data_IF_386801425495
#
_entry.id   IF_386801425495
#
_cell.length_a   1.000
_cell.length_b   1.000
_cell.length_c   1.000
_cell.angle_alpha   90.00
_cell.angle_beta   90.00
_cell.angle_gamma   90.00
#
_symmetry.space_group_name_H-M   'P 1'
#
loop_
_entity.id
_entity.type
_entity.pdbx_description
1 polymer ?
#
# COMPACT_ATOMS: atom_id res chain seq x y z
N UNK A 1 -7.36 -16.59 -0.87
CA UNK A 1 -6.79 -15.70 -0.28
C UNK A 1 -7.00 -14.23 -1.02
N UNK A 2 -8.60 -13.53 -0.94
CA UNK A 2 -8.78 -13.20 -1.96
C UNK A 2 -8.67 -11.20 -1.16
N UNK A 3 -8.09 -10.42 -1.32
CA UNK A 3 -8.10 -9.17 -2.11
C UNK A 3 -9.10 -9.12 -3.01
N UNK A 4 -10.36 -8.48 -2.68
CA UNK A 4 -11.49 -8.20 -3.74
C UNK A 4 -11.60 -9.49 -4.85
N UNK A 5 -11.93 -10.20 -4.93
CA UNK A 5 -12.73 -11.01 -5.69
C UNK A 5 -13.51 -10.37 -6.49
N UNK A 6 -13.69 -10.63 -7.81
CA UNK A 6 -15.23 -9.79 -8.47
C UNK A 6 -16.19 -10.97 -8.06
N UNK A 7 -17.03 -10.70 -6.86
CA UNK A 7 -18.06 -11.45 -6.52
C UNK A 7 -19.27 -10.90 -6.65
N UNK A 8 -20.42 -11.47 -7.45
CA UNK A 8 -21.59 -10.84 -7.76
C UNK A 8 -22.46 -11.30 -6.16
N UNK A 9 -23.64 -10.71 -6.39
CA UNK A 9 -24.86 -10.41 -5.20
C UNK A 9 -25.14 -11.74 -4.78
N UNK A 10 -25.16 -13.18 -6.09
CA UNK A 10 -26.14 -14.15 -5.59
C UNK A 10 -24.41 -15.08 -5.08
N UNK A 11 -23.52 -15.15 -5.54
CA UNK A 11 -21.95 -15.84 -5.00
C UNK A 11 -21.71 -14.98 -3.77
N UNK A 12 -22.15 -13.89 -3.08
CA UNK A 12 -21.96 -13.56 -1.74
C UNK A 12 -22.77 -14.03 -1.12
N UNK A 13 -23.97 -14.38 -1.79
CA UNK A 13 -25.48 -14.66 -0.80
C UNK A 13 -24.78 -16.52 -0.32
N UNK A 14 -24.20 -17.13 -1.00
CA UNK A 14 -24.22 -18.40 -1.28
C UNK A 14 -23.01 -18.42 -0.52
N UNK A 15 -21.55 -18.49 -0.54
CA UNK A 15 -20.16 -18.21 0.36
C UNK A 15 -20.75 -17.89 1.70
N UNK A 16 -21.51 -16.90 2.11
CA UNK A 16 -21.66 -16.08 3.07
C UNK A 16 -23.03 -17.01 4.39
N UNK A 17 -23.77 -17.97 3.16
CA UNK A 17 -24.62 -18.79 3.96
C UNK A 17 -25.97 -17.45 4.29
N UNK A 18 -25.71 -16.73 3.88
CA UNK A 18 -26.70 -15.30 4.24
C UNK A 18 -27.92 -15.03 3.42
N UNK A 19 -29.06 -14.84 4.06
CA UNK A 19 -30.49 -14.67 3.12
C UNK A 19 -29.63 -13.06 2.30
N UNK A 20 -30.48 -12.77 1.53
CA UNK A 20 -30.52 -11.74 0.81
C UNK A 20 -30.41 -10.01 1.22
N UNK A 21 -31.76 -10.33 2.07
CA UNK A 21 -32.27 -9.16 2.89
C UNK A 21 -30.97 -8.83 3.81
N UNK A 22 -30.66 -9.57 4.57
CA UNK A 22 -29.67 -9.52 5.58
C UNK A 22 -28.45 -8.93 4.79
N UNK A 23 -28.01 -9.65 3.95
CA UNK A 23 -26.51 -9.10 3.52
C UNK A 23 -26.70 -7.54 2.85
N UNK A 24 -28.27 -7.44 1.97
CA UNK A 24 -28.62 -5.46 1.81
C UNK A 24 -28.43 -5.05 3.17
N UNK A 25 -29.16 -5.31 4.30
CA UNK A 25 -28.50 -4.28 5.76
C UNK A 25 -27.27 -4.44 5.77
N UNK A 26 -26.72 -5.46 5.91
CA UNK A 26 -24.86 -5.17 6.31
C UNK A 26 -24.54 -4.76 5.15
N UNK A 27 -24.25 -4.55 4.43
CA UNK A 27 -23.39 -3.69 3.26
C UNK A 27 -24.23 -2.13 2.86
N UNK A 28 -25.47 -2.32 3.31
CA UNK A 28 -25.32 -0.69 3.48
C UNK A 28 -25.40 -0.32 4.51
N UNK A 29 -25.07 -0.76 6.16
CA UNK A 29 -24.22 -0.26 6.95
C UNK A 29 -22.45 -0.15 6.53
N UNK A 30 -22.20 -1.07 6.08
CA UNK A 30 -20.51 -1.04 5.32
C UNK A 30 -20.51 0.02 4.60
N UNK A 31 -21.61 0.38 3.72
CA UNK A 31 -21.41 1.40 2.34
C UNK A 31 -21.83 2.72 3.73
N UNK A 32 -22.32 3.23 4.35
CA UNK A 32 -22.38 4.50 5.28
C UNK A 32 -21.08 4.73 6.28
N UNK A 33 -20.03 3.58 6.22
CA UNK A 33 -19.40 3.65 6.94
C UNK A 33 -17.99 4.27 6.32
N UNK A 34 -18.10 3.66 5.34
CA UNK A 34 -16.57 3.79 4.31
C UNK A 34 -16.85 5.36 3.50
N UNK A 35 -18.34 5.76 3.53
CA UNK A 35 -18.47 7.04 2.84
C UNK A 35 -17.62 8.07 3.75
N UNK A 36 -17.32 7.92 5.52
CA UNK A 36 -16.55 8.94 6.27
C UNK A 36 -14.86 9.24 5.47
N UNK A 37 -14.27 7.71 4.80
CA UNK A 37 -13.03 7.81 4.67
C UNK A 37 -13.00 8.05 2.80
N UNK A 38 -14.09 8.73 2.02
CA UNK A 38 -14.25 8.74 0.66
C UNK A 38 -13.77 7.72 -0.04
N UNK A 39 -14.45 6.20 0.68
CA UNK A 39 -14.60 5.19 0.03
C UNK A 39 -15.73 4.57 -0.67
N UNK A 40 -15.80 4.10 -1.79
CA UNK A 40 -17.31 3.77 -2.28
C UNK A 40 -17.21 2.31 -2.74
N UNK A 41 -18.62 1.79 -2.03
CA UNK A 41 -18.79 0.46 -3.08
C UNK A 41 -19.15 0.12 -4.33
N UNK A 42 -18.75 0.17 -5.05
CA UNK A 42 -19.59 -0.50 -6.68
C UNK A 42 -20.53 -1.61 -6.23
N UNK A 43 -21.99 -0.83 -7.01
CA UNK A 43 -22.94 -1.55 -6.38
C UNK A 43 -22.90 -3.50 -7.22
N UNK A 44 -22.29 -3.39 -8.59
CA UNK A 44 -22.34 -4.55 -9.47
C UNK A 44 -21.47 -5.53 -9.09
N UNK A 45 -20.27 -5.11 -8.43
CA UNK A 45 -19.20 -6.26 -8.37
C UNK A 45 -18.71 -6.04 -6.89
N UNK A 46 -18.87 -5.16 -6.12
CA UNK A 46 -18.55 -5.04 -4.80
C UNK A 46 -17.50 -4.56 -4.87
N UNK A 47 -16.13 -3.96 -5.91
CA UNK A 47 -15.26 -3.23 -5.71
C UNK A 47 -14.95 -2.31 -4.96
N UNK A 48 -14.08 -1.78 -4.25
CA UNK A 48 -13.58 -1.18 -3.97
C UNK A 48 -13.62 0.57 -4.57
N UNK A 49 -13.81 1.90 -4.39
CA UNK A 49 -13.04 3.12 -5.26
C UNK A 49 -13.42 4.29 -4.05
N UNK A 50 -12.18 4.75 -4.64
CA UNK A 50 -11.52 6.03 -3.81
C UNK A 50 -10.64 6.47 -4.11
N UNK A 51 -9.83 7.44 -2.83
CA UNK A 51 -8.63 7.61 -2.82
C UNK A 51 -7.82 5.80 -2.61
N UNK A 52 -6.70 5.52 -3.61
CA UNK A 52 -6.37 4.27 -3.60
C UNK A 52 -5.17 4.04 -2.60
N UNK A 53 -4.69 5.11 -2.20
CA UNK A 53 -3.96 4.91 -0.81
C UNK A 53 -4.58 4.64 0.44
N UNK A 54 -5.78 5.55 0.52
CA UNK A 54 -6.80 4.67 1.82
C UNK A 54 -7.42 3.43 1.56
N UNK A 55 -8.25 3.26 0.50
CA UNK A 55 -8.30 1.50 0.43
C UNK A 55 -7.10 0.83 0.69
N UNK A 56 -5.79 0.72 0.71
CA UNK A 56 -4.74 -0.10 0.50
C UNK A 56 -4.44 -0.15 1.82
N UNK A 57 -4.81 0.98 2.23
CA UNK A 57 -4.35 1.02 4.14
C UNK A 57 -5.95 0.35 4.84
N UNK A 58 -7.06 0.91 4.60
CA UNK A 58 -8.13 0.19 5.08
C UNK A 58 -7.98 -1.64 5.12
N UNK A 59 -7.43 -1.92 3.71
CA UNK A 59 -7.23 -3.57 3.82
C UNK A 59 -6.13 -3.72 4.47
N UNK A 60 -4.79 -3.27 4.71
CA UNK A 60 -3.99 -3.59 5.71
C UNK A 60 -4.46 -3.44 7.02
N UNK A 61 -5.17 -2.59 7.13
CA UNK A 61 -5.51 -3.06 8.70
C UNK A 61 -6.33 -3.58 9.07
N UNK A 62 -7.39 -4.07 8.30
CA UNK A 62 -8.36 -5.42 8.51
C UNK A 62 -7.76 -6.45 8.41
N UNK A 63 -6.16 -6.74 7.51
CA UNK A 63 -5.86 -7.87 7.76
C UNK A 63 -5.17 -8.18 8.68
N UNK A 64 -4.56 -6.94 9.66
CA UNK A 64 -3.67 -7.06 10.99
C UNK A 64 -4.91 -7.39 11.85
N UNK A 65 -5.92 -6.68 11.80
CA UNK A 65 -6.67 -7.05 13.02
C UNK A 65 -7.33 -8.24 13.34
N UNK A 66 -7.23 -8.85 11.87
CA UNK A 66 -7.91 -10.46 11.89
C UNK A 66 -6.84 -11.27 11.93
N UNK A 67 -5.43 -11.03 12.07
CA UNK A 67 -4.81 -12.03 12.17
C UNK A 67 -4.45 -13.31 11.38
N UNK A 68 -4.94 -12.40 10.08
CA UNK A 68 -5.63 -13.37 8.76
C UNK A 68 -3.88 -14.24 8.02
N UNK A 69 -3.50 -15.34 8.53
CA UNK A 69 -2.59 -16.10 7.68
C UNK A 69 -2.56 -16.22 5.99
N UNK A 70 -3.45 -16.05 5.47
CA UNK A 70 -4.10 -16.21 4.31
C UNK A 70 -3.62 -15.87 3.12
N UNK A 71 -2.48 -14.64 3.38
CA UNK A 71 -1.91 -13.70 2.37
C UNK A 71 -0.93 -14.35 1.86
N UNK A 72 -0.73 -14.57 0.33
CA UNK A 72 0.28 -15.42 0.27
C UNK A 72 1.56 -13.64 0.17
N UNK A 73 2.62 -14.61 0.73
CA UNK A 73 4.00 -13.30 1.04
C UNK A 73 4.87 -12.82 0.01
N UNK A 74 4.96 -11.66 -0.12
CA UNK A 74 5.89 -11.36 -1.13
C UNK A 74 7.12 -11.22 -0.06
N UNK A 75 7.64 -12.38 -0.38
CA UNK A 75 8.91 -12.53 0.67
C UNK A 75 9.96 -11.66 -0.03
N UNK A 76 10.40 -11.97 -1.06
CA UNK A 76 11.11 -11.57 -1.98
C UNK A 76 11.40 -10.07 -1.72
N UNK A 77 10.49 -9.80 -2.27
CA UNK A 77 10.42 -7.92 -2.58
C UNK A 77 10.66 -7.51 -1.08
N UNK A 78 9.85 -8.12 0.06
CA UNK A 78 10.00 -7.70 1.27
C UNK A 78 11.19 -7.75 1.71
N UNK A 79 12.31 -8.95 1.70
CA UNK A 79 13.71 -9.08 2.02
C UNK A 79 14.50 -8.07 0.86
N UNK A 80 13.94 -7.88 -0.06
CA UNK A 80 15.01 -6.34 -0.82
C UNK A 80 14.73 -5.19 -0.08
N UNK A 81 13.61 -5.01 0.35
CA UNK A 81 13.19 -3.86 0.89
C UNK A 81 14.05 -3.68 1.95
N UNK A 82 13.99 -4.44 3.13
CA UNK A 82 14.26 -5.18 4.78
C UNK A 82 16.12 -4.67 4.44
N UNK A 83 16.74 -5.57 3.41
CA UNK A 83 18.11 -4.93 3.17
C UNK A 83 18.47 -3.95 2.50
N UNK A 84 17.91 -2.98 1.49
CA UNK A 84 17.89 -2.29 0.99
C UNK A 84 17.62 -0.63 1.76
N UNK A 85 16.93 -1.11 3.25
CA UNK A 85 17.02 0.35 3.72
C UNK A 85 17.45 -0.01 5.31
N UNK A 86 18.36 -1.27 5.14
CA UNK A 86 18.77 -1.88 6.03
C UNK A 86 17.54 -1.86 7.45
N UNK A 87 16.49 -1.97 7.36
CA UNK A 87 15.55 -2.48 8.55
C UNK A 87 15.92 -3.25 9.62
N UNK A 88 15.68 -2.60 10.63
CA UNK A 88 15.96 -3.76 11.54
C UNK A 88 14.46 -3.68 12.57
N UNK A 89 13.73 -4.73 11.81
CA UNK A 89 12.21 -5.39 12.12
C UNK A 89 12.30 -6.47 12.92
N UNK A 90 11.09 -6.28 13.89
CA UNK A 90 10.96 -7.69 14.63
C UNK A 90 9.79 -8.84 13.84
N UNK A 91 9.35 -9.77 13.86
CA UNK A 91 8.59 -10.39 13.10
C UNK A 91 7.50 -9.98 12.97
N UNK A 92 6.67 -9.42 13.43
CA UNK A 92 5.22 -8.76 13.07
C UNK A 92 5.62 -7.25 12.35
N UNK A 93 6.99 -6.70 12.26
CA UNK A 93 6.94 -5.85 11.58
C UNK A 93 7.14 -5.90 9.89
N UNK A 94 7.92 -7.31 10.04
CA UNK A 94 8.32 -7.70 8.82
C UNK A 94 7.14 -8.51 8.23
N UNK A 95 6.03 -8.90 8.94
CA UNK A 95 4.94 -9.46 8.29
C UNK A 95 3.95 -8.31 7.99
N UNK A 96 3.78 -7.07 8.58
CA UNK A 96 3.43 -6.28 8.03
C UNK A 96 3.80 -5.37 6.86
N UNK A 97 4.83 -5.38 6.81
CA UNK A 97 5.85 -4.63 5.44
C UNK A 97 5.38 -5.98 4.57
N UNK A 98 5.46 -7.13 4.71
CA UNK A 98 4.90 -8.33 3.64
C UNK A 98 3.28 -7.84 3.28
N UNK A 99 2.53 -7.71 4.04
CA UNK A 99 1.31 -7.40 3.45
C UNK A 99 0.79 -6.04 3.06
N UNK A 100 1.63 -5.14 3.25
CA UNK A 100 1.59 -3.86 2.64
C UNK A 100 1.91 -3.96 1.58
N UNK A 101 3.09 -4.62 1.00
CA UNK A 101 3.63 -5.13 -0.09
C UNK A 101 3.05 -6.01 -1.29
N UNK A 102 2.28 -7.02 -0.54
CA UNK A 102 1.02 -8.17 -1.17
C UNK A 102 0.30 -6.92 -1.71
N UNK A 103 -0.59 -6.22 -1.09
CA UNK A 103 -2.01 -5.48 -1.28
C UNK A 103 -1.25 -4.61 -2.42
N UNK A 104 -0.32 -3.82 -2.15
CA UNK A 104 0.07 -2.97 -2.93
C UNK A 104 0.65 -3.49 -4.76
N UNK A 105 1.36 -5.02 -5.15
CA UNK A 105 0.98 -5.26 -6.22
C UNK A 105 -0.02 -6.15 -6.76
N UNK A 106 -1.28 -6.34 -5.92
CA UNK A 106 -2.08 -7.10 -6.03
C UNK A 106 -3.71 -6.34 -6.72
N UNK A 107 -3.53 -4.73 -5.92
CA UNK A 107 -4.40 -3.49 -6.42
C UNK A 107 -4.05 -3.24 -7.57
N UNK A 108 -2.85 -3.01 -7.38
CA UNK A 108 -2.31 -2.54 -9.06
C UNK A 108 -2.15 -3.70 -10.16
N UNK A 109 -2.15 -4.88 -9.98
CA UNK A 109 -2.39 -5.76 -10.91
C UNK A 109 -3.81 -5.90 -11.07
N UNK A 110 -4.52 -5.42 -10.08
CA UNK A 110 -6.44 -5.46 -10.59
C UNK A 110 -6.97 -4.25 -11.33
N UNK A 111 -5.81 -3.21 -11.54
CA UNK A 111 -6.26 -2.01 -12.26
C UNK A 111 -6.34 -0.50 -11.43
N UNK A 112 -6.25 -0.63 -10.14
CA UNK A 112 -6.29 -0.01 -9.08
C UNK A 112 -4.77 0.66 -8.56
N UNK A 113 -4.87 1.73 -9.19
CA UNK A 113 -3.65 2.51 -9.16
C UNK A 113 -3.98 3.91 -8.80
N UNK A 114 -2.71 4.16 -7.70
CA UNK A 114 -2.62 5.22 -6.73
C UNK A 114 -2.65 6.55 -7.94
N UNK A 115 -3.59 7.22 -7.47
CA UNK A 115 -3.71 8.48 -8.21
C UNK A 115 -2.83 10.00 -7.26
N UNK A 116 -1.66 10.01 -7.46
CA UNK A 116 -0.88 11.10 -6.76
C UNK A 116 -1.13 12.70 -7.35
N UNK A 117 -1.51 13.18 -6.15
CA UNK A 117 -1.92 14.23 -6.56
C UNK A 117 -0.42 15.36 -6.24
N UNK A 118 0.10 15.74 -7.18
CA UNK A 118 1.38 16.28 -7.52
C UNK A 118 2.80 15.97 -6.25
N UNK A 119 3.51 15.21 -6.56
CA UNK A 119 4.26 14.51 -5.78
C UNK A 119 5.61 15.43 -5.91
N UNK A 120 5.26 15.67 -4.61
CA UNK A 120 6.39 16.73 -3.86
C UNK A 120 7.72 16.54 -4.92
N UNK A 121 8.55 18.06 -5.18
CA UNK A 121 9.66 17.96 -6.11
C UNK A 121 10.81 16.87 -5.60
N UNK A 122 10.58 16.41 -4.57
CA UNK A 122 11.68 15.38 -3.39
C UNK A 122 11.45 14.31 -3.97
N UNK A 123 10.46 13.67 -4.70
CA UNK A 123 10.62 12.40 -5.36
C UNK A 123 11.18 12.52 -6.68
N UNK A 124 11.32 13.22 -7.36
CA UNK A 124 11.05 13.66 -9.24
C UNK A 124 12.49 13.37 -9.19
N UNK A 125 14.11 14.26 -8.23
CA UNK A 125 15.78 14.07 -8.39
C UNK A 125 15.96 13.39 -6.81
N UNK A 126 15.43 12.49 -6.63
CA UNK A 126 16.31 11.88 -5.29
C UNK A 126 16.91 10.47 -5.83
N UNK A 127 18.38 10.75 -5.27
CA UNK A 127 19.65 9.59 -6.43
C UNK A 127 19.07 8.93 -4.83
N UNK A 128 18.39 8.54 -3.89
CA UNK A 128 18.65 7.55 -2.75
C UNK A 128 17.17 6.48 -3.78
N UNK A 129 15.96 7.26 -4.04
CA UNK A 129 15.13 6.52 -4.84
C UNK A 129 15.55 5.94 -5.92
N UNK A 130 16.19 6.13 -6.66
CA UNK A 130 17.22 5.87 -7.79
C UNK A 130 17.43 5.10 -8.03
N UNK A 131 18.80 4.80 -6.67
CA UNK A 131 19.16 3.31 -6.28
C UNK A 131 18.03 2.11 -5.96
N UNK A 132 16.82 2.69 -5.49
CA UNK A 132 15.88 1.89 -4.69
C UNK A 132 15.17 1.07 -6.11
N UNK A 133 14.92 1.99 -7.08
CA UNK A 133 14.39 1.29 -8.69
C UNK A 133 15.25 0.29 -8.89
N UNK A 134 16.35 0.73 -8.91
CA UNK A 134 18.03 -0.33 -9.59
C UNK A 134 17.40 -2.12 -9.11
N UNK A 135 17.99 -1.49 -7.63
CA UNK A 135 18.60 -2.37 -6.55
C UNK A 135 17.00 -3.52 -5.93
N UNK A 136 16.01 -2.62 -6.26
CA UNK A 136 14.74 -3.63 -5.22
C UNK A 136 13.51 -3.09 -6.48
N UNK A 137 13.45 -2.80 -7.02
CA UNK A 137 12.38 -3.01 -8.45
C UNK A 137 12.78 -3.11 -9.65
N UNK A 138 13.42 -3.55 -9.89
CA UNK A 138 13.90 -3.89 -11.32
C UNK A 138 13.48 -4.73 -11.96
N UNK A 139 12.63 -5.66 -11.55
CA UNK A 139 12.25 -6.55 -11.34
C UNK A 139 10.45 -6.53 -11.68
N UNK A 140 10.31 -5.37 -10.88
CA UNK A 140 8.75 -5.24 -10.69
C UNK A 140 7.92 -4.23 -11.81
N UNK A 141 6.44 -5.06 -11.82
CA UNK A 141 5.83 -4.50 -13.04
C UNK A 141 4.96 -3.07 -12.85
N UNK A 142 5.24 -2.57 -11.41
CA UNK A 142 4.45 -1.27 -11.27
C UNK A 142 4.75 -0.52 -12.19
N UNK A 143 4.02 0.92 -12.39
CA UNK A 143 4.26 1.82 -13.18
C UNK A 143 5.40 2.76 -12.32
N UNK A 144 6.01 3.60 -12.85
CA UNK A 144 6.86 4.46 -12.19
C UNK A 144 6.04 5.34 -10.60
N UNK A 145 5.08 5.68 -11.73
CA UNK A 145 4.28 6.45 -10.62
C UNK A 145 3.75 5.45 -8.82
N UNK A 146 3.52 4.70 -8.91
CA UNK A 146 3.62 3.67 -7.99
C UNK A 146 5.01 3.08 -7.43
N UNK A 147 5.79 2.97 -7.66
CA UNK A 147 7.12 2.84 -7.40
C UNK A 147 7.76 4.28 -6.73
N UNK A 148 7.31 5.56 -6.62
CA UNK A 148 7.66 6.61 -6.04
C UNK A 148 7.02 6.72 -5.08
N UNK A 149 5.30 6.40 -5.52
CA UNK A 149 4.45 6.13 -3.86
C UNK A 149 4.68 5.22 -2.98
N UNK A 150 5.09 4.39 -3.55
CA UNK A 150 5.33 2.94 -2.80
C UNK A 150 7.04 3.44 -1.68
N UNK A 151 8.03 3.84 -2.37
CA UNK A 151 9.33 4.57 -1.65
C UNK A 151 8.64 5.62 -0.39
N UNK A 152 7.54 6.12 -0.65
CA UNK A 152 7.45 7.61 0.46
C UNK A 152 6.15 6.58 1.21
N UNK A 153 5.82 5.79 1.02
CA UNK A 153 4.97 5.13 1.97
C UNK A 153 5.82 4.21 2.74
N UNK A 154 7.03 3.93 2.31
CA UNK A 154 7.29 3.16 3.29
C UNK A 154 8.40 4.02 4.12
N UNK A 155 9.08 5.23 3.75
CA UNK A 155 9.70 6.10 4.16
C UNK A 155 8.90 6.06 5.62
N UNK A 156 7.24 6.39 5.19
CA UNK A 156 6.45 7.28 6.55
C UNK A 156 6.43 6.15 7.24
N UNK A 157 6.22 4.61 6.35
CA UNK A 157 5.49 3.51 8.04
C UNK A 157 7.43 3.16 8.64
N UNK A 158 7.99 3.45 7.88
CA UNK A 158 9.36 2.35 8.77
C UNK A 158 10.90 3.58 8.60
N UNK A 159 10.31 4.95 8.37
CA UNK A 159 11.64 5.42 8.30
C UNK A 159 12.62 5.68 9.62
N UNK A 160 11.70 4.98 10.84
CA UNK A 160 12.20 5.29 12.16
C UNK A 160 13.05 4.03 12.86
N UNK A 161 12.83 2.64 11.54
CA UNK A 161 13.59 1.83 11.79
C UNK A 161 14.33 1.82 10.76
N UNK A 162 14.87 2.93 9.70
CA UNK A 162 15.91 2.71 8.99
C UNK A 162 17.01 2.11 9.48
N UNK A 163 17.84 1.72 8.93
CA UNK A 163 19.81 1.33 9.20
C UNK A 163 20.25 2.84 9.12
N UNK A 164 21.63 2.79 9.32
CA UNK A 164 22.39 3.88 9.69
C UNK A 164 22.95 4.53 8.08
N UNK A 165 22.66 3.56 7.31
CA UNK A 165 23.38 4.05 5.57
C UNK A 165 22.13 4.73 5.20
N UNK A 166 20.55 4.47 5.28
CA UNK A 166 19.73 4.79 4.57
C UNK A 166 18.86 5.75 4.93
N UNK A 167 19.11 5.81 6.51
CA UNK A 167 18.97 7.45 7.16
C UNK A 167 20.31 8.56 6.77
N UNK A 168 21.30 8.13 6.49
CA UNK A 168 22.33 9.10 5.58
C UNK A 168 21.46 10.06 4.77
N UNK A 169 21.08 8.88 3.97
CA UNK A 169 20.52 9.52 2.72
C UNK A 169 19.58 10.20 2.43
N UNK A 170 18.20 9.84 3.52
CA UNK A 170 17.36 10.94 3.25
C UNK A 170 17.87 12.29 4.11
N UNK A 171 18.80 12.05 5.10
CA UNK A 171 18.87 13.32 5.89
C UNK A 171 20.04 14.29 4.86
N UNK A 172 20.91 13.59 3.86
CA UNK A 172 21.65 14.20 3.07
C UNK A 172 20.65 15.19 1.49
N UNK A 173 19.74 14.06 1.34
CA UNK A 173 18.50 14.65 0.31
C UNK A 173 17.83 15.70 0.87
N UNK A 174 17.25 15.88 2.23
CA UNK A 174 16.34 16.73 2.97
C UNK A 174 17.75 18.02 3.02
N UNK A 175 18.72 17.74 3.40
CA UNK A 175 19.67 19.12 3.56
C UNK A 175 20.10 20.19 2.70
N UNK A 176 19.94 18.93 1.13
CA UNK A 176 20.24 19.62 -0.36
C UNK A 176 18.32 20.20 -0.44
N UNK A 177 17.35 20.18 -0.16
CA UNK A 177 16.52 20.36 -0.44
C UNK A 177 16.15 22.04 0.49
N UNK A 178 16.37 21.77 1.90
CA UNK A 178 16.76 22.97 2.66
C UNK A 178 17.20 24.19 1.91
N UNK A 179 18.98 23.61 1.48
CA UNK A 179 19.78 24.54 0.78
C UNK A 179 19.14 25.54 -0.82
N UNK A 180 17.84 24.57 -1.27
CA UNK A 180 17.79 25.13 -2.25
C UNK A 180 16.97 26.12 -2.20
N UNK A 181 15.84 26.30 -0.90
CA UNK A 181 14.81 26.63 -0.80
C UNK A 181 15.24 27.74 -0.20
N UNK A 182 16.42 27.96 0.62
CA UNK A 182 17.01 29.03 1.13
C UNK A 182 17.48 29.90 0.12
N UNK A 183 17.56 29.65 -1.28
CA UNK A 183 18.21 30.51 -2.27
C UNK A 183 17.05 31.23 -3.30
N UNK A 184 15.77 30.93 -2.84
CA UNK A 184 14.54 31.50 -3.62
C UNK A 184 14.35 32.62 -2.74
#
# INVERSE_FOLDING_TARGET
>A
CLIEERINYAQLTQVLGLQESTLRKKLSNIRRWLVNFDIIVRQKHYDLTGNEWQIRQLILCFYLFFQESCLEENREMTRKIITFFELDLNVAHQNHLSWLIYIWERRYRDGHGISVPNANLFQQTSAFFYLFRVEVLSTSFISLKEQKALFVILEAHFGGCFGKRARKYFIHEQMKIESLCLKT
#
